data_IF_289058994715
#
_entry.id   IF_289058994715
#
_cell.length_a   1.000
_cell.length_b   1.000
_cell.length_c   1.000
_cell.angle_alpha   90.00
_cell.angle_beta   90.00
_cell.angle_gamma   90.00
#
_symmetry.space_group_name_H-M   'P 1'
#
loop_
_entity.id
_entity.type
_entity.pdbx_description
1 polymer ?
#
# COMPACT_ATOMS: atom_id res chain seq x y z
N UNK A 1 13.62 -18.96 22.45
CA UNK A 1 12.90 -19.37 21.90
C UNK A 1 10.95 -18.49 21.75
N UNK A 2 10.47 -18.24 23.18
CA UNK A 2 8.95 -16.93 23.11
C UNK A 2 9.03 -15.87 22.68
N UNK A 3 10.76 -15.34 22.54
CA UNK A 3 10.64 -13.89 22.68
C UNK A 3 10.55 -13.48 20.72
N UNK A 4 11.57 -14.41 19.97
CA UNK A 4 11.21 -14.32 18.43
C UNK A 4 9.84 -14.14 17.80
N UNK A 5 8.75 -15.08 18.37
CA UNK A 5 7.62 -15.31 17.67
C UNK A 5 7.02 -14.22 17.84
N UNK A 6 6.81 -13.48 19.75
CA UNK A 6 6.20 -12.32 19.68
C UNK A 6 7.06 -10.80 19.06
N UNK A 7 8.17 -10.82 18.45
CA UNK A 7 8.66 -10.22 17.69
C UNK A 7 8.02 -9.70 16.55
N UNK A 8 8.04 -11.05 15.85
CA UNK A 8 7.61 -10.96 14.98
C UNK A 8 6.02 -10.55 14.37
N UNK A 9 5.46 -11.02 15.28
CA UNK A 9 4.10 -10.56 15.91
C UNK A 9 3.69 -8.55 15.23
N UNK A 10 4.62 -8.87 16.17
CA UNK A 10 4.39 -6.87 16.58
C UNK A 10 5.35 -5.94 15.36
N UNK A 11 6.02 -6.92 14.59
CA UNK A 11 6.57 -5.78 13.04
C UNK A 11 5.30 -5.87 11.92
N UNK A 12 4.60 -7.61 12.20
CA UNK A 12 3.56 -7.35 11.05
C UNK A 12 2.38 -6.55 11.47
N UNK A 13 2.28 -6.00 12.80
CA UNK A 13 0.98 -5.32 13.09
C UNK A 13 1.10 -3.76 12.92
N UNK A 14 2.53 -3.43 13.22
CA UNK A 14 2.99 -2.70 12.59
C UNK A 14 2.68 -2.19 11.25
N UNK A 15 3.65 -3.16 10.61
CA UNK A 15 3.58 -3.26 8.99
C UNK A 15 2.18 -3.03 8.23
N UNK A 16 1.09 -3.63 9.03
CA UNK A 16 -0.51 -3.76 8.64
C UNK A 16 -0.95 -1.90 9.14
N UNK A 17 -0.57 -1.58 9.87
CA UNK A 17 -1.26 -0.51 10.43
C UNK A 17 -0.40 0.76 9.43
N UNK A 18 0.97 0.79 9.16
CA UNK A 18 1.24 2.21 7.95
C UNK A 18 0.52 1.72 7.35
N UNK A 19 0.69 0.18 6.53
CA UNK A 19 0.27 0.10 5.06
C UNK A 19 -1.32 0.48 5.63
N UNK A 20 -2.14 0.39 6.10
CA UNK A 20 -3.80 1.52 6.81
C UNK A 20 -4.16 2.59 6.32
N UNK A 21 -2.69 3.18 7.04
CA UNK A 21 -2.62 4.54 7.15
C UNK A 21 -2.17 5.12 6.04
N UNK A 22 -1.01 4.43 4.89
CA UNK A 22 -1.12 4.98 3.76
C UNK A 22 -2.50 4.62 2.53
N UNK A 23 -2.80 3.84 2.76
CA UNK A 23 -4.02 3.23 1.37
C UNK A 23 -5.47 4.26 1.95
N UNK A 24 -5.35 5.22 3.54
CA UNK A 24 -6.46 5.82 3.54
C UNK A 24 -5.84 7.26 3.25
N UNK A 25 -4.52 7.46 3.35
CA UNK A 25 -4.42 8.54 2.84
C UNK A 25 -4.84 8.67 0.97
N UNK A 26 -4.23 7.77 0.29
CA UNK A 26 -4.11 7.19 -0.76
C UNK A 26 -5.99 8.12 -1.30
N UNK A 27 -6.83 7.21 -0.73
CA UNK A 27 -8.21 6.98 -0.77
C UNK A 27 -9.00 8.37 -0.24
N UNK A 28 -8.12 8.96 0.63
CA UNK A 28 -8.72 10.56 0.97
C UNK A 28 -8.06 11.35 -0.30
N UNK A 29 -7.17 11.34 -0.52
CA UNK A 29 -6.77 12.15 -1.84
C UNK A 29 -7.05 11.86 -2.97
N UNK A 30 -7.69 10.56 -3.13
CA UNK A 30 -8.06 10.59 -4.75
C UNK A 30 -9.55 11.11 -4.75
N UNK A 31 -9.89 10.80 -3.84
CA UNK A 31 -11.70 10.86 -3.63
C UNK A 31 -11.91 12.53 -3.70
N UNK A 32 -10.98 12.69 -2.85
CA UNK A 32 -10.95 15.00 -2.52
C UNK A 32 -10.88 15.29 -4.25
N UNK A 33 -9.96 14.92 -4.99
CA UNK A 33 -9.39 15.09 -6.47
C UNK A 33 -10.31 14.74 -7.57
N UNK A 34 -11.00 13.78 -7.21
CA UNK A 34 -12.25 13.44 -8.12
C UNK A 34 -13.46 14.08 -8.09
N UNK A 35 -13.82 15.08 -6.65
CA UNK A 35 -14.63 15.91 -6.51
C UNK A 35 -14.45 17.06 -6.63
N UNK A 36 -13.14 17.26 -6.76
CA UNK A 36 -12.76 18.91 -6.91
C UNK A 36 -11.63 19.37 -8.24
N UNK A 37 -11.84 18.61 -8.86
CA UNK A 37 -11.40 18.42 -10.01
C UNK A 37 -11.81 17.39 -11.75
N UNK A 38 -11.17 17.83 -12.61
CA UNK A 38 -11.73 17.35 -13.86
C UNK A 38 -10.42 17.14 -14.67
N UNK A 39 -9.62 15.94 -13.54
CA UNK A 39 -8.49 15.45 -13.92
C UNK A 39 -8.88 14.02 -14.64
N UNK A 40 -8.43 13.35 -15.72
CA UNK A 40 -8.63 11.86 -15.60
C UNK A 40 -8.62 11.37 -14.27
N UNK A 41 -9.56 10.17 -13.60
CA UNK A 41 -8.99 9.28 -12.73
C UNK A 41 -7.84 8.12 -12.96
N UNK A 42 -7.38 7.93 -14.20
CA UNK A 42 -6.02 7.25 -14.09
C UNK A 42 -4.65 8.73 -13.49
N UNK A 43 -4.91 9.92 -13.94
CA UNK A 43 -3.87 10.48 -13.29
C UNK A 43 -4.41 10.90 -11.43
N UNK A 44 -5.82 10.98 -11.32
CA UNK A 44 -5.93 11.05 -9.86
C UNK A 44 -5.81 10.11 -9.16
N UNK A 45 -5.96 8.60 -9.54
CA UNK A 45 -5.24 7.55 -8.41
C UNK A 45 -3.83 7.09 -8.65
N UNK A 46 -3.02 7.84 -9.76
CA UNK A 46 -1.86 8.18 -9.81
C UNK A 46 -1.26 9.14 -8.75
N UNK A 47 -1.73 10.25 -8.14
CA UNK A 47 -1.36 11.60 -7.47
C UNK A 47 -1.87 11.08 -5.89
N UNK A 48 -2.94 10.18 -5.95
CA UNK A 48 -3.54 9.75 -4.90
C UNK A 48 -2.02 8.39 -3.96
N UNK A 49 -1.88 7.70 -4.88
CA UNK A 49 -0.55 7.11 -4.17
C UNK A 49 0.75 7.34 -4.57
N UNK A 50 0.84 8.61 -5.29
CA UNK A 50 2.20 9.58 -4.60
C UNK A 50 1.77 10.40 -3.57
N UNK A 51 1.15 10.58 -3.26
CA UNK A 51 0.73 11.39 -2.00
C UNK A 51 1.12 9.97 -0.32
N UNK A 52 0.55 9.09 -1.06
CA UNK A 52 0.37 7.91 0.23
C UNK A 52 1.55 7.25 0.35
N UNK A 53 2.45 7.60 -1.08
CA UNK A 53 4.00 6.92 -0.96
C UNK A 53 4.89 6.97 0.05
N UNK A 54 5.10 8.52 0.31
CA UNK A 54 5.98 9.08 1.64
C UNK A 54 5.33 8.98 3.02
N UNK A 55 4.02 8.53 3.34
CA UNK A 55 3.40 8.24 4.51
C UNK A 55 3.46 6.54 4.64
N UNK A 56 3.65 5.89 4.03
CA UNK A 56 4.44 4.53 3.84
C UNK A 56 6.17 4.49 4.44
N UNK A 57 6.24 4.95 3.32
CA UNK A 57 8.02 5.23 3.91
C UNK A 57 8.06 5.76 5.12
N UNK A 58 7.78 7.13 5.63
CA UNK A 58 8.07 7.34 6.50
C UNK A 58 7.67 6.99 7.66
N UNK A 59 6.18 5.98 8.07
CA UNK A 59 5.94 5.66 9.07
C UNK A 59 7.05 4.07 8.95
N UNK A 60 7.25 3.27 7.78
CA UNK A 60 8.50 2.17 8.05
C UNK A 60 9.90 2.93 8.50
N UNK A 61 10.36 4.02 8.15
CA UNK A 61 11.42 4.22 8.53
C UNK A 61 11.30 4.71 10.47
N UNK A 62 10.32 5.70 10.81
CA UNK A 62 10.52 5.99 11.82
C UNK A 62 10.33 4.77 12.97
N UNK A 63 9.24 3.84 12.68
CA UNK A 63 8.60 3.12 13.30
C UNK A 63 9.61 1.30 13.05
N UNK A 64 9.77 0.97 12.06
CA UNK A 64 10.85 -0.25 12.06
C UNK A 64 12.10 -0.14 12.04
N UNK A 65 12.35 0.99 11.68
CA UNK A 65 14.66 0.96 11.62
C UNK A 65 15.01 1.88 12.24
N UNK A 66 14.10 2.12 13.72
CA UNK A 66 14.81 3.00 14.81
C UNK A 66 16.07 1.89 15.80
N UNK A 67 15.53 0.30 15.67
CA UNK A 67 16.30 -0.76 15.53
C UNK A 67 17.61 -0.82 15.05
N UNK A 68 18.11 -0.40 13.68
CA UNK A 68 19.22 -0.75 13.25
C UNK A 68 19.43 -0.10 11.83
N UNK A 69 21.00 1.09 12.39
CA UNK A 69 21.09 1.98 11.67
C UNK A 69 22.33 1.19 10.31
N UNK A 70 21.56 0.41 10.24
CA UNK A 70 21.96 -0.29 8.40
C UNK A 70 21.13 0.50 7.41
N UNK A 71 21.94 1.63 6.91
CA UNK A 71 21.12 2.27 5.08
C UNK A 71 19.53 2.32 5.05
N UNK A 72 18.89 2.77 5.43
CA UNK A 72 17.78 3.54 5.14
C UNK A 72 17.80 4.00 3.41
N UNK A 73 19.06 4.01 2.77
CA UNK A 73 19.64 3.93 1.71
C UNK A 73 19.13 2.79 0.45
N UNK A 74 19.78 1.64 1.23
CA UNK A 74 19.42 0.27 0.43
C UNK A 74 18.64 -0.32 0.25
N UNK A 75 17.48 0.23 1.06
CA UNK A 75 16.43 -0.35 1.12
C UNK A 75 15.10 0.56 0.65
N UNK A 76 15.29 1.50 0.20
CA UNK A 76 14.18 2.08 -0.24
C UNK A 76 14.09 2.09 -1.70
N UNK A 77 15.00 1.99 -2.98
CA UNK A 77 14.88 1.19 -3.90
C UNK A 77 13.90 -0.30 -4.42
N UNK A 78 13.89 -1.23 -2.95
CA UNK A 78 13.67 -2.34 -3.44
C UNK A 78 12.25 -2.19 -2.50
N UNK A 79 11.92 -1.23 -1.50
CA UNK A 79 10.77 -0.70 -1.00
C UNK A 79 9.58 -0.34 -2.16
N UNK A 80 10.31 0.95 -2.70
CA UNK A 80 9.86 1.43 -4.43
C UNK A 80 9.20 0.70 -5.09
N UNK A 81 9.82 -0.18 -5.45
CA UNK A 81 9.98 -1.42 -6.66
C UNK A 81 8.51 -1.96 -5.96
N UNK A 82 8.24 -2.52 -4.84
CA UNK A 82 7.37 -3.35 -4.51
C UNK A 82 6.11 -1.97 -4.51
N UNK A 83 6.28 -1.00 -3.74
CA UNK A 83 5.01 0.00 -3.96
C UNK A 83 4.32 0.06 -5.54
N UNK A 84 5.44 0.11 -6.30
CA UNK A 84 5.02 0.55 -7.65
C UNK A 84 4.17 -0.77 -8.37
N UNK A 85 5.27 -2.04 -7.81
CA UNK A 85 4.82 -2.60 -8.46
C UNK A 85 2.65 -3.45 -7.72
N UNK A 86 2.46 -2.98 -7.01
CA UNK A 86 1.53 -2.92 -6.03
C UNK A 86 0.17 -1.60 -6.70
N UNK A 87 0.98 -0.99 -6.95
CA UNK A 87 0.38 0.22 -7.22
C UNK A 87 -0.24 -0.30 -8.95
N UNK A 88 0.74 -0.64 -10.27
CA UNK A 88 0.63 -0.57 -10.87
C UNK A 88 -0.98 -1.60 -11.48
N UNK A 89 -0.96 -3.18 -10.06
CA UNK A 89 -1.97 -4.04 -9.91
C UNK A 89 -2.90 -3.16 -9.52
N UNK A 90 -3.17 -2.29 -8.69
CA UNK A 90 -4.31 -1.28 -8.55
C UNK A 90 -4.71 -0.70 -9.42
N UNK A 91 -3.56 0.15 -9.98
CA UNK A 91 -4.26 0.99 -11.56
C UNK A 91 -4.68 0.21 -12.39
N UNK A 92 -4.08 -1.54 -12.72
CA UNK A 92 -5.10 -2.00 -13.69
C UNK A 92 -6.84 -2.40 -13.01
N UNK A 93 -6.69 -2.99 -11.60
CA UNK A 93 -8.20 -3.35 -11.44
C UNK A 93 -9.29 -2.20 -11.30
N UNK A 94 -8.42 -0.99 -11.18
CA UNK A 94 -9.07 0.13 -11.00
C UNK A 94 -9.87 0.76 -12.52
N UNK A 95 -9.03 0.82 -13.49
CA UNK A 95 -9.17 1.14 -14.80
C UNK A 95 -10.59 0.04 -15.64
N UNK A 96 -10.18 -1.54 -15.16
CA UNK A 96 -10.97 -2.28 -15.56
C UNK A 96 -12.00 -2.19 -14.85
N UNK A 97 -12.26 -1.95 -13.87
CA UNK A 97 -13.46 -2.20 -12.47
C UNK A 97 -14.23 -1.27 -13.03
N UNK A 98 -13.69 0.11 -13.73
CA UNK A 98 -14.50 1.22 -13.97
C UNK A 98 -15.60 0.80 -15.66
N UNK A 99 -14.04 0.55 -16.57
CA UNK A 99 -14.52 -0.13 -17.65
C UNK A 99 -16.13 -0.80 -17.75
N UNK A 100 -15.91 -2.18 -17.05
CA UNK A 100 -16.63 -2.73 -17.06
C UNK A 100 -18.06 -2.68 -16.59
N UNK A 101 -17.63 -2.49 -14.72
CA UNK A 101 -18.86 -2.64 -14.07
C UNK A 101 -19.56 -1.14 -13.64
N UNK A 102 -19.05 0.09 -14.83
CA UNK A 102 -20.28 1.36 -14.47
C UNK A 102 -20.44 1.88 -13.05
N UNK A 103 -19.73 1.12 -12.11
CA UNK A 103 -19.98 1.91 -10.85
C UNK A 103 -19.26 3.11 -10.76
N UNK A 104 -19.22 4.05 -9.04
CA UNK A 104 -18.39 4.85 -9.08
C UNK A 104 -17.23 4.65 -8.52
N UNK A 105 -16.32 5.46 -8.95
CA UNK A 105 -14.91 5.51 -8.83
C UNK A 105 -14.22 5.17 -7.41
N UNK A 106 -15.28 5.78 -5.92
CA UNK A 106 -14.68 5.45 -4.64
C UNK A 106 -14.98 4.62 -4.31
N UNK A 107 -15.85 3.64 -5.17
CA UNK A 107 -17.00 2.28 -4.58
C UNK A 107 -15.65 1.03 -5.50
N UNK A 108 -15.50 1.33 -6.06
CA UNK A 108 -14.45 0.78 -7.17
C UNK A 108 -12.90 0.53 -6.21
N UNK A 109 -12.54 2.00 -5.79
CA UNK A 109 -11.16 2.44 -5.12
C UNK A 109 -11.22 1.51 -4.02
N UNK A 110 -11.98 1.75 -3.05
CA UNK A 110 -12.56 1.19 -1.84
C UNK A 110 -12.36 -1.05 -1.93
N UNK A 111 -12.89 -1.07 -2.69
CA UNK A 111 -13.15 -2.48 -3.15
C UNK A 111 -11.58 -2.81 -3.49
N UNK A 112 -10.62 -2.28 -4.30
CA UNK A 112 -9.63 -2.82 -4.79
C UNK A 112 -8.69 -2.75 -4.49
N UNK A 113 -8.39 -1.47 -3.32
CA UNK A 113 -7.81 -1.55 -2.66
C UNK A 113 -7.54 -2.68 -1.64
N UNK A 114 -9.10 -3.15 -1.21
CA UNK A 114 -9.14 -4.41 0.12
C UNK A 114 -8.55 -5.20 -0.73
N UNK A 115 -8.67 -5.32 -2.44
CA UNK A 115 -8.30 -6.87 -3.00
C UNK A 115 -6.81 -6.88 -2.85
N UNK A 116 -6.18 -5.50 -3.34
CA UNK A 116 -4.91 -5.86 -3.36
C UNK A 116 -4.31 -5.92 -1.77
N UNK A 117 -4.74 -5.34 -0.91
CA UNK A 117 -3.95 -5.34 0.70
C UNK A 117 -4.13 -6.96 1.06
N UNK A 118 -5.13 -7.40 0.67
CA UNK A 118 -5.56 -9.09 0.95
C UNK A 118 -4.46 -10.01 0.04
N UNK A 119 -3.95 -9.62 -1.17
CA UNK A 119 -2.86 -10.51 -2.07
C UNK A 119 -2.09 -9.89 -1.50
N UNK A 120 -1.82 -8.95 -1.12
CA UNK A 120 -0.27 -8.25 -0.76
C UNK A 120 -0.08 -9.14 0.88
N UNK A 121 -1.05 -9.93 1.48
CA UNK A 121 -0.88 -10.05 2.89
C UNK A 121 -0.50 -11.83 2.57
N UNK A 122 -1.13 -12.29 1.84
CA UNK A 122 -1.43 -13.88 1.43
C UNK A 122 0.17 -13.92 0.59
N UNK A 123 0.30 -12.95 -0.23
CA UNK A 123 1.57 -13.65 -1.04
C UNK A 123 2.89 -13.41 0.43
N UNK A 124 2.55 -12.15 1.03
CA UNK A 124 3.38 -11.98 2.22
C UNK A 124 3.72 -13.20 2.82
N UNK A 125 2.27 -14.04 3.48
CA UNK A 125 2.61 -14.96 4.47
C UNK A 125 2.66 -15.89 3.77
N UNK A 126 2.04 -16.44 2.12
CA UNK A 126 2.95 -17.65 1.95
C UNK A 126 4.65 -18.02 1.22
N UNK A 127 5.00 -16.84 1.08
CA UNK A 127 6.40 -16.23 0.49
C UNK A 127 6.93 -16.20 1.95
N UNK A 128 6.68 -15.64 3.17
CA UNK A 128 7.29 -15.75 4.49
C UNK A 128 7.70 -16.68 5.24
N UNK A 129 6.30 -17.57 4.96
CA UNK A 129 6.01 -18.75 5.68
C UNK A 129 6.26 -20.22 4.78
N UNK A 130 7.03 -19.77 3.47
CA UNK A 130 8.05 -21.17 3.18
C UNK A 130 9.46 -21.10 3.38
N UNK A 131 9.23 -21.16 4.91
CA UNK A 131 10.46 -21.24 5.27
C UNK A 131 10.65 -23.57 4.99
N UNK A 132 11.35 -23.76 4.23
CA UNK A 132 12.15 -25.24 4.26
C UNK A 132 13.43 -24.74 4.82
#
# INVERSE_FOLDING_TARGET
MKNTVQAHSRAMSWFGLIGAAAAAVHYIVAISLEALSTIPIAWINVIGFLCAFPVSYLGHSKLSFSSHAHSVKQSLPRFFSVAILGFIGNQILVLSALHFLQIPFWIVLAIVMVIVAAFTYLLSHYWAFRSK
#
